data_IF_837073042928
#
_entry.id   IF_837073042928
#
_cell.length_a   1.000
_cell.length_b   1.000
_cell.length_c   1.000
_cell.angle_alpha   90.00
_cell.angle_beta   90.00
_cell.angle_gamma   90.00
#
_symmetry.space_group_name_H-M   'P 1'
#
loop_
_entity.id
_entity.type
_entity.pdbx_description
1 polymer ?
#
# COMPACT_ATOMS: atom_id res chain seq x y z
N UNK A 1 21.78 -1.83 11.03
CA UNK A 1 21.13 -3.33 11.71
C UNK A 1 20.17 -3.64 10.75
N UNK A 2 20.07 -3.93 9.86
CA UNK A 2 18.89 -4.71 8.51
C UNK A 2 17.93 -5.93 9.21
N UNK A 3 17.10 -5.59 10.37
CA UNK A 3 16.39 -6.57 10.71
C UNK A 3 14.93 -6.49 9.66
N UNK A 4 15.12 -7.95 9.28
CA UNK A 4 14.09 -8.34 8.30
C UNK A 4 13.17 -8.40 9.20
N UNK A 5 12.01 -7.57 8.51
CA UNK A 5 10.76 -7.95 8.98
C UNK A 5 10.14 -9.41 8.26
N UNK A 6 9.90 -10.53 9.33
CA UNK A 6 8.80 -11.28 9.37
C UNK A 6 7.79 -10.69 8.80
N UNK A 7 7.12 -10.93 7.41
CA UNK A 7 5.74 -10.61 7.67
C UNK A 7 4.91 -11.94 7.81
N UNK A 8 4.60 -11.81 9.37
CA UNK A 8 3.81 -12.67 10.14
C UNK A 8 2.48 -12.39 10.16
N UNK A 9 2.02 -12.95 8.72
CA UNK A 9 0.74 -12.86 8.56
C UNK A 9 -0.30 -13.47 9.39
N UNK A 10 -0.75 -12.34 10.35
CA UNK A 10 -1.60 -13.30 10.92
C UNK A 10 -3.04 -14.15 10.63
N UNK A 11 -3.16 -15.27 10.74
CA UNK A 11 -4.62 -15.93 9.78
C UNK A 11 -6.13 -15.61 10.25
N UNK A 12 -6.21 -14.55 9.15
CA UNK A 12 -7.19 -13.75 9.41
C UNK A 12 -8.52 -14.29 8.42
N UNK A 13 -9.50 -14.85 9.17
CA UNK A 13 -10.34 -16.08 8.32
C UNK A 13 -11.35 -14.86 7.33
N UNK A 14 -11.68 -13.61 7.74
CA UNK A 14 -12.06 -12.53 6.31
C UNK A 14 -11.92 -11.46 5.75
N UNK A 15 -10.30 -11.08 6.48
CA UNK A 15 -9.79 -9.94 6.21
C UNK A 15 -8.78 -10.25 4.80
N UNK A 16 -8.81 -10.09 4.08
CA UNK A 16 -7.84 -10.20 3.10
C UNK A 16 -7.90 -8.39 1.93
N UNK A 17 -6.84 -8.22 1.41
CA UNK A 17 -6.62 -7.50 0.28
C UNK A 17 -7.14 -8.33 -1.27
N UNK A 18 -8.09 -8.48 -1.92
CA UNK A 18 -8.13 -8.49 -3.11
C UNK A 18 -7.94 -8.00 -4.44
N UNK A 19 -7.83 -8.65 -5.85
CA UNK A 19 -7.54 -7.82 -6.58
C UNK A 19 -8.31 -8.44 -7.55
N UNK A 20 -9.87 -8.44 -8.33
CA UNK A 20 -10.25 -8.65 -9.60
C UNK A 20 -10.03 -7.19 -10.68
N UNK A 21 -10.13 -8.25 -11.81
CA UNK A 21 -9.12 -7.13 -12.77
C UNK A 21 -8.41 -5.82 -12.42
N UNK A 22 -8.85 -4.92 -12.45
CA UNK A 22 -8.32 -3.80 -12.03
C UNK A 22 -8.69 -2.89 -10.64
N UNK A 23 -9.88 -3.76 -10.06
CA UNK A 23 -10.98 -3.75 -9.16
C UNK A 23 -10.16 -3.92 -7.88
N UNK A 24 -10.01 -3.20 -6.26
CA UNK A 24 -9.33 -3.43 -5.28
C UNK A 24 -10.39 -3.88 -4.20
N UNK A 25 -10.24 -5.03 -3.74
CA UNK A 25 -11.91 -5.21 -2.73
C UNK A 25 -11.03 -5.95 -1.24
N UNK A 26 -11.58 -4.81 -0.26
CA UNK A 26 -11.10 -4.72 0.51
C UNK A 26 -11.89 -5.01 1.87
N UNK A 27 -11.89 -5.89 2.97
CA UNK A 27 -13.17 -5.69 3.95
C UNK A 27 -12.38 -5.58 5.71
N UNK A 28 -12.58 -4.39 6.34
CA UNK A 28 -12.06 -4.05 7.19
C UNK A 28 -13.17 -4.17 8.57
N UNK A 29 -14.10 -3.63 8.56
CA UNK A 29 -15.68 -3.32 9.12
C UNK A 29 -16.23 -3.53 7.98
N UNK A 30 -16.10 -2.61 7.36
CA UNK A 30 -17.29 -2.56 6.05
C UNK A 30 -16.57 -3.38 4.67
N UNK A 31 -17.07 -4.07 3.84
CA UNK A 31 -15.96 -4.56 2.50
C UNK A 31 -16.20 -2.82 1.96
N UNK A 32 -15.24 -1.93 0.66
CA UNK A 32 -14.91 -1.43 0.25
C UNK A 32 -14.01 -1.95 -1.04
N UNK A 33 -14.53 -1.18 -2.04
CA UNK A 33 -13.85 -1.14 -3.35
C UNK A 33 -13.49 0.02 -4.02
N UNK A 34 -12.26 0.15 -4.47
CA UNK A 34 -12.02 1.24 -5.71
C UNK A 34 -11.35 0.71 -6.66
N UNK A 35 -11.60 1.19 -7.89
CA UNK A 35 -10.53 1.19 -9.06
C UNK A 35 -9.05 1.66 -9.66
N UNK A 36 -8.67 0.82 -9.77
CA UNK A 36 -7.32 1.63 -10.40
C UNK A 36 -6.86 1.48 -11.96
N UNK A 37 -6.04 2.36 -12.06
CA UNK A 37 -5.51 2.34 -13.73
C UNK A 37 -4.94 1.04 -13.92
N UNK A 38 -4.90 0.34 -14.89
CA UNK A 38 -4.24 -1.23 -15.23
C UNK A 38 -3.15 -1.59 -14.86
N UNK A 39 -1.91 -0.67 -15.19
CA UNK A 39 -0.61 -0.67 -14.99
C UNK A 39 -0.49 -0.67 -13.58
N UNK A 40 -1.31 -0.22 -12.39
CA UNK A 40 -0.88 -0.26 -11.31
C UNK A 40 -1.66 -1.00 -10.70
N UNK A 41 -2.97 -1.55 -10.94
CA UNK A 41 -3.10 -2.67 -10.51
C UNK A 41 -2.66 -4.34 -10.92
N UNK A 42 -2.01 -4.39 -12.29
CA UNK A 42 -0.79 -5.20 -12.27
C UNK A 42 -0.02 -5.47 -11.30
N UNK A 43 0.79 -3.90 -11.23
CA UNK A 43 2.25 -3.77 -10.13
C UNK A 43 1.59 -4.66 -8.77
N UNK A 44 0.42 -4.15 -8.06
CA UNK A 44 -0.54 -4.78 -7.20
C UNK A 44 -0.62 -6.25 -7.24
N UNK A 45 -1.18 -7.05 -7.90
CA UNK A 45 -1.21 -8.20 -7.85
C UNK A 45 0.33 -8.96 -7.76
N UNK A 46 1.07 -8.61 -8.22
CA UNK A 46 2.66 -8.74 -7.99
C UNK A 46 3.35 -8.82 -6.77
N UNK A 47 2.73 -7.56 -6.15
CA UNK A 47 2.82 -7.16 -4.44
C UNK A 47 1.60 -7.13 -3.62
N UNK A 48 0.65 -8.09 -3.58
CA UNK A 48 -0.74 -8.07 -2.71
C UNK A 48 0.02 -8.80 -1.27
N UNK A 49 0.97 -9.16 -1.44
CA UNK A 49 1.35 -10.26 0.20
C UNK A 49 1.76 -8.62 1.11
N UNK A 50 2.61 -8.25 0.12
CA UNK A 50 3.61 -6.51 0.99
C UNK A 50 1.79 -5.69 1.39
N UNK A 51 1.39 -5.48 0.88
CA UNK A 51 0.18 -4.81 0.43
C UNK A 51 -0.82 -5.40 1.80
N UNK A 52 -1.41 -6.42 1.32
CA UNK A 52 -2.20 -7.38 2.70
C UNK A 52 -1.49 -6.84 4.10
N UNK A 53 -0.65 -7.43 4.13
CA UNK A 53 0.10 -6.99 5.39
C UNK A 53 0.03 -5.45 6.19
N UNK A 54 0.91 -4.57 5.04
CA UNK A 54 0.62 -3.31 5.56
C UNK A 54 -0.64 -2.59 5.93
N UNK A 55 -1.82 -3.56 5.13
CA UNK A 55 -3.01 -2.82 5.22
C UNK A 55 -3.40 -3.89 6.48
N UNK A 56 -3.24 -4.49 6.52
CA UNK A 56 -4.18 -5.42 7.99
C UNK A 56 -3.39 -5.86 9.56
N UNK A 57 -2.21 -6.22 9.06
CA UNK A 57 -1.23 -6.89 10.36
C UNK A 57 0.25 -5.91 10.72
N UNK A 58 0.25 -4.79 10.02
CA UNK A 58 1.51 -3.96 10.10
C UNK A 58 1.05 -2.76 11.37
N UNK A 59 1.90 -1.79 11.82
CA UNK A 59 1.54 -1.10 12.68
C UNK A 59 1.12 -0.05 12.29
N UNK A 60 1.23 0.29 11.07
CA UNK A 60 0.28 1.71 10.46
C UNK A 60 -1.28 1.36 10.07
N UNK A 61 -1.85 -0.26 10.10
CA UNK A 61 -2.72 -1.03 9.46
C UNK A 61 -4.01 -0.18 10.70
N UNK A 62 -3.95 0.10 11.41
CA UNK A 62 -4.71 1.05 12.20
C UNK A 62 -4.86 2.36 11.47
N UNK A 63 -4.50 3.03 10.94
CA UNK A 63 -4.35 4.20 10.05
C UNK A 63 -4.68 3.83 8.63
N UNK A 64 -4.83 2.56 8.19
CA UNK A 64 -5.02 2.05 6.80
C UNK A 64 -6.78 1.68 6.75
N UNK A 65 -7.50 2.38 7.81
CA UNK A 65 -9.23 1.89 7.60
C UNK A 65 -10.14 2.43 6.71
N UNK A 66 -9.19 3.52 6.20
CA UNK A 66 -10.48 4.25 5.02
C UNK A 66 -9.52 3.90 3.39
N UNK A 67 -10.84 3.62 2.57
CA UNK A 67 -10.28 3.13 0.89
C UNK A 67 -9.15 3.96 0.34
N UNK A 68 -9.82 5.66 0.95
CA UNK A 68 -8.92 6.81 0.30
C UNK A 68 -7.22 6.08 1.18
N UNK A 69 -7.91 6.00 2.32
CA UNK A 69 -6.02 5.97 2.41
C UNK A 69 -5.34 4.38 2.05
N UNK A 70 -5.84 3.42 2.08
CA UNK A 70 -5.68 2.17 1.37
C UNK A 70 -5.02 2.96 -0.25
N UNK A 71 -5.88 3.01 -1.41
CA UNK A 71 -5.82 3.72 -2.10
C UNK A 71 -4.27 4.91 -2.26
N UNK A 72 -4.40 5.78 -2.00
CA UNK A 72 -3.21 6.83 -1.35
C UNK A 72 -1.79 5.80 -1.15
N UNK A 73 -2.13 5.11 -0.16
CA UNK A 73 -0.79 4.22 0.15
C UNK A 73 -0.06 3.33 -1.09
N UNK A 74 -1.30 2.58 -2.02
CA UNK A 74 -0.88 2.07 -3.05
C UNK A 74 0.08 2.54 -3.94
N UNK A 75 -1.01 4.07 -4.19
CA UNK A 75 0.15 5.00 -5.35
C UNK A 75 1.89 5.67 -5.04
N UNK A 76 1.51 5.44 -3.45
CA UNK A 76 2.72 5.99 -2.77
C UNK A 76 3.99 4.68 -3.15
N UNK A 77 3.36 3.48 -2.82
CA UNK A 77 4.41 2.17 -2.93
C UNK A 77 4.59 2.00 -4.04
N UNK A 78 3.63 2.19 -5.38
CA UNK A 78 3.73 2.23 -6.73
C UNK A 78 5.02 3.36 -7.07
N UNK A 79 4.75 4.44 -6.44
CA UNK A 79 5.82 5.72 -7.32
C UNK A 79 6.92 5.32 -6.73
N UNK A 80 7.26 4.56 -4.95
CA UNK A 80 8.62 4.36 -5.18
C UNK A 80 9.00 3.63 -5.43
N UNK A 81 8.47 2.33 -6.00
CA UNK A 81 9.25 0.60 -6.40
C UNK A 81 9.80 1.39 -7.86
N UNK A 82 9.07 2.34 -8.50
CA UNK A 82 9.25 2.51 -9.87
C UNK A 82 10.13 3.64 -10.09
N UNK A 83 10.77 4.26 -9.02
CA UNK A 83 11.46 5.57 -9.31
C UNK A 83 10.43 6.84 -9.41
N UNK A 84 9.31 7.10 -9.31
CA UNK A 84 8.32 7.98 -9.74
C UNK A 84 8.57 9.30 -8.83
N UNK A 85 8.43 10.15 -8.80
CA UNK A 85 8.90 11.65 -8.14
C UNK A 85 7.00 11.35 -7.56
N UNK A 86 7.10 11.51 -5.93
CA UNK A 86 5.93 12.05 -5.81
C UNK A 86 4.69 13.01 -6.39
N UNK A 87 5.39 14.18 -6.77
CA UNK A 87 4.70 15.06 -7.88
C UNK A 87 4.49 14.57 -9.10
N UNK A 88 4.48 13.62 -9.86
CA UNK A 88 4.62 13.30 -10.78
C UNK A 88 3.26 12.66 -10.76
N UNK A 89 3.29 11.59 -9.30
CA UNK A 89 2.63 11.02 -9.41
C UNK A 89 1.22 11.18 -8.86
N UNK A 90 1.30 12.51 -7.92
CA UNK A 90 0.08 13.05 -7.27
C UNK A 90 -0.60 14.03 -8.42
N UNK A 91 -0.11 14.22 -9.68
CA UNK A 91 -0.62 15.01 -10.56
C UNK A 91 -1.15 14.12 -11.36
N UNK A 92 -0.82 12.66 -11.16
CA UNK A 92 -1.27 11.78 -12.42
C UNK A 92 -2.24 11.31 -12.02
N UNK A 93 -2.80 11.22 -10.44
CA UNK A 93 -3.67 10.60 -9.71
C UNK A 93 -4.65 12.00 -9.58
N UNK A 94 -4.76 13.48 -9.92
CA UNK A 94 -5.20 14.07 -9.00
C UNK A 94 -5.38 14.31 -7.71
N UNK A 95 -4.38 14.18 -6.64
CA UNK A 95 -4.30 14.17 -5.48
C UNK A 95 -3.45 15.37 -5.01
N UNK A 96 -3.65 15.97 -3.94
CA UNK A 96 -2.97 16.87 -2.81
C UNK A 96 -1.26 16.15 -2.57
N UNK A 97 -0.41 15.99 -3.28
CA UNK A 97 1.33 15.60 -2.98
C UNK A 97 1.53 15.31 -1.22
N UNK A 98 1.04 16.22 -0.38
CA UNK A 98 0.91 16.65 1.02
C UNK A 98 0.04 14.62 1.75
N UNK A 99 -0.57 14.38 1.08
CA UNK A 99 -1.60 13.13 1.18
C UNK A 99 -0.93 11.75 1.35
N UNK A 100 0.49 12.04 -0.13
CA UNK A 100 1.57 10.78 -0.31
C UNK A 100 2.44 11.31 0.68
N UNK A 101 2.66 12.32 1.03
CA UNK A 101 3.55 12.72 2.44
C UNK A 101 3.87 12.10 3.40
N UNK A 102 2.28 12.19 3.87
CA UNK A 102 1.59 12.02 5.43
C UNK A 102 1.95 10.45 5.69
N UNK A 103 1.69 9.68 4.50
CA UNK A 103 1.80 8.17 4.15
C UNK A 103 2.85 7.98 4.41
N UNK A 104 3.98 8.62 3.95
CA UNK A 104 5.25 8.19 3.85
C UNK A 104 5.93 8.39 5.08
N UNK A 105 5.68 9.62 5.75
CA UNK A 105 5.86 10.43 7.21
C UNK A 105 5.54 8.61 8.26
N UNK A 106 3.97 8.39 7.86
CA UNK A 106 3.87 7.41 8.80
C UNK A 106 4.64 5.83 8.83
N UNK A 107 4.91 5.78 7.34
CA UNK A 107 5.71 4.00 7.43
C UNK A 107 7.13 5.10 8.33
N UNK A 108 7.69 6.09 8.45
CA UNK A 108 8.92 6.05 8.77
C UNK A 108 9.03 6.25 10.47
N UNK A 109 7.84 7.37 10.48
CA UNK A 109 7.58 7.09 12.10
C UNK A 109 8.16 5.51 12.80
N UNK A 110 7.20 4.82 12.22
CA UNK A 110 7.27 2.61 12.81
C UNK A 110 8.64 2.39 12.06
N UNK A 111 9.53 2.99 11.16
CA UNK A 111 10.35 2.33 10.92
C UNK A 111 10.39 1.52 9.67
N UNK A 112 9.18 1.31 9.02
CA UNK A 112 8.95 0.17 8.04
C UNK A 112 9.49 0.98 6.71
N UNK A 113 9.64 2.12 6.36
CA UNK A 113 9.59 2.68 4.91
C UNK A 113 10.84 2.16 4.30
N UNK A 114 12.08 1.93 4.45
CA UNK A 114 13.02 1.52 3.98
C UNK A 114 12.99 0.12 4.03
N UNK A 115 12.62 -0.66 4.24
CA UNK A 115 12.52 -1.99 4.40
C UNK A 115 11.17 -2.04 3.23
N UNK A 116 10.18 -1.63 3.53
CA UNK A 116 8.80 -1.48 2.28
C UNK A 116 9.69 -1.12 0.88
N UNK A 117 10.18 -0.35 1.20
CA UNK A 117 11.12 0.56 -0.36
C UNK A 117 11.43 -0.65 -0.92
N UNK A 118 12.88 -1.09 0.05
CA UNK A 118 13.33 -2.73 -0.13
C UNK A 118 12.73 -3.97 -1.37
N UNK A 119 11.24 -4.45 0.03
CA UNK A 119 10.96 -5.20 -0.43
C UNK A 119 10.03 -5.23 -2.08
N UNK A 120 9.50 -3.71 -2.42
CA UNK A 120 8.79 -3.71 -3.75
C UNK A 120 9.83 -3.50 -4.75
N UNK A 121 11.36 -3.20 -4.81
CA UNK A 121 12.00 -2.90 -5.48
C UNK A 121 12.46 -4.64 -6.41
N UNK A 122 12.85 -5.69 -5.35
CA UNK A 122 13.13 -6.45 -5.15
C UNK A 122 11.92 -7.93 -5.80
N UNK A 123 10.75 -7.59 -6.42
CA UNK A 123 9.68 -8.72 -6.62
C UNK A 123 9.00 -7.94 -8.17
#
# INVERSE_FOLDING_TARGET
>A
MSGEILIEKRRRRKRKLNIEGNKVIFRKRLEHSFELPPDIAEWVKKHVDVLDWLVFDSQVASALRHPHSVRTLIYLLYARANDIPIAQMAKKIDIAHEQLYRLERLLSKVGLKDQVYSMLKKG
#
